data_IF_620321021507
#
_entry.id   IF_620321021507
#
_cell.length_a   1.000
_cell.length_b   1.000
_cell.length_c   1.000
_cell.angle_alpha   90.00
_cell.angle_beta   90.00
_cell.angle_gamma   90.00
#
_symmetry.space_group_name_H-M   'P 1'
#
loop_
_entity.id
_entity.type
_entity.pdbx_description
1 polymer ?
#
# COMPACT_ATOMS: atom_id res chain seq x y z
N UNK A 1 -1.45 -6.78 -11.33
CA UNK A 1 -0.53 -5.91 -10.50
C UNK A 1 0.03 -7.09 -9.75
N UNK A 2 1.77 -6.32 -8.99
CA UNK A 2 2.20 -7.15 -7.79
C UNK A 2 3.14 -6.64 -6.96
N UNK A 3 2.52 -6.67 -5.46
CA UNK A 3 2.79 -6.59 -4.33
C UNK A 3 4.39 -6.80 -3.78
N UNK A 4 5.27 -6.14 -3.14
CA UNK A 4 7.07 -6.57 -2.94
C UNK A 4 6.82 -6.16 -1.24
N UNK A 5 7.12 -6.97 -0.91
CA UNK A 5 7.33 -6.88 0.67
C UNK A 5 7.02 -7.91 1.76
N UNK A 6 7.83 -8.10 2.99
CA UNK A 6 7.07 -9.06 4.14
C UNK A 6 5.97 -8.61 4.81
N UNK A 7 4.96 -9.32 4.99
CA UNK A 7 3.83 -8.88 5.23
C UNK A 7 3.99 -9.05 7.34
N UNK A 8 5.33 -9.32 8.00
CA UNK A 8 5.31 -8.68 8.86
C UNK A 8 5.79 -7.20 9.18
N UNK A 9 6.28 -6.50 8.15
CA UNK A 9 6.09 -4.66 7.87
C UNK A 9 4.18 -4.90 7.90
N UNK A 10 4.27 -3.75 8.86
CA UNK A 10 2.47 -2.92 9.02
C UNK A 10 2.66 -2.30 7.39
N UNK A 11 3.38 -1.40 7.27
CA UNK A 11 3.05 -0.82 5.46
C UNK A 11 2.88 -1.87 4.69
N UNK A 12 3.32 -2.90 4.55
CA UNK A 12 3.28 -3.74 3.44
C UNK A 12 1.75 -4.03 3.78
N UNK A 13 1.47 -4.87 4.75
CA UNK A 13 0.42 -5.45 5.24
C UNK A 13 -1.12 -5.06 5.33
N UNK A 14 -0.99 -3.29 5.30
CA UNK A 14 -2.46 -2.67 5.23
C UNK A 14 -1.87 -2.40 3.24
N UNK A 15 -1.35 -2.28 2.95
CA UNK A 15 -1.88 -2.05 1.77
C UNK A 15 -2.23 -3.44 0.60
N UNK A 16 -1.70 -4.47 1.17
CA UNK A 16 -1.99 -5.75 1.17
C UNK A 16 -3.95 -5.88 1.57
N UNK A 17 -3.94 -5.53 2.61
CA UNK A 17 -5.21 -5.41 3.41
C UNK A 17 -6.07 -4.81 2.88
N UNK A 18 -5.73 -3.54 2.14
CA UNK A 18 -6.80 -2.67 0.90
C UNK A 18 -6.81 -3.18 -0.28
N UNK A 19 -5.99 -3.35 -0.43
CA UNK A 19 -6.24 -4.08 -1.71
C UNK A 19 -7.26 -5.36 -1.85
N UNK A 20 -7.18 -5.82 -0.96
CA UNK A 20 -8.14 -6.86 -0.88
C UNK A 20 -9.62 -6.58 -0.93
N UNK A 21 -10.16 -5.07 0.41
CA UNK A 21 -11.16 -4.83 0.48
C UNK A 21 -11.34 -3.90 -0.28
N UNK A 22 -10.43 -3.30 -1.59
CA UNK A 22 -10.99 -2.78 -2.84
C UNK A 22 -11.24 -3.77 -3.95
N UNK A 23 -10.96 -5.01 -3.28
CA UNK A 23 -11.77 -5.60 -4.31
C UNK A 23 -10.32 -6.38 -5.82
N UNK A 24 -9.10 -5.63 -5.63
CA UNK A 24 -8.15 -5.08 -6.51
C UNK A 24 -7.04 -6.88 -6.58
N UNK A 25 -7.52 -7.60 -7.32
CA UNK A 25 -6.36 -8.79 -7.58
C UNK A 25 -5.13 -8.58 -7.52
N UNK A 26 -3.99 -8.89 -6.99
CA UNK A 26 -2.35 -8.76 -6.70
C UNK A 26 -1.64 -9.83 -6.40
N UNK A 27 -0.80 -10.07 -7.29
CA UNK A 27 0.47 -11.20 -6.48
C UNK A 27 1.16 -10.66 -5.61
N UNK A 28 1.31 -11.14 -3.88
CA UNK A 28 1.89 -11.33 -3.32
C UNK A 28 3.13 -11.77 -3.15
N UNK A 29 4.41 -10.91 -3.21
CA UNK A 29 6.04 -11.37 -3.42
C UNK A 29 6.86 -11.51 -2.41
N UNK A 30 6.67 -12.04 -0.94
CA UNK A 30 7.63 -11.77 0.24
C UNK A 30 8.95 -11.49 0.21
N UNK A 31 9.39 -10.33 -0.32
CA UNK A 31 11.17 -10.16 -0.46
C UNK A 31 11.13 -8.85 0.75
N UNK A 32 12.34 -8.98 1.35
CA UNK A 32 13.02 -8.41 2.53
C UNK A 32 13.84 -7.48 2.02
N UNK A 33 13.65 -6.24 2.04
CA UNK A 33 14.57 -4.87 1.81
C UNK A 33 16.16 -5.39 2.53
N UNK A 34 16.32 -6.22 3.58
CA UNK A 34 17.49 -6.55 4.03
C UNK A 34 18.10 -8.17 3.44
N UNK A 35 17.05 -9.09 3.82
CA UNK A 35 18.10 -10.24 3.37
C UNK A 35 18.24 -10.75 1.95
N UNK A 36 16.84 -9.83 1.18
CA UNK A 36 17.15 -9.81 -0.36
C UNK A 36 17.11 -8.73 -0.81
N UNK A 37 18.20 -7.87 -0.83
CA UNK A 37 18.24 -6.31 -0.79
C UNK A 37 18.72 -6.43 -2.26
N UNK A 38 19.58 -7.38 -3.00
CA UNK A 38 19.69 -7.32 -4.31
C UNK A 38 18.53 -7.25 -4.91
N UNK A 39 18.07 -8.40 -5.06
CA UNK A 39 16.49 -8.50 -5.69
C UNK A 39 15.15 -7.45 -5.71
N UNK A 40 15.72 -7.32 -4.23
CA UNK A 40 14.62 -5.97 -4.46
C UNK A 40 15.12 -4.18 -5.11
N UNK A 41 16.45 -4.37 -5.12
CA UNK A 41 16.84 -3.22 -5.67
C UNK A 41 16.32 -3.04 -7.12
N UNK A 42 16.66 -4.54 -7.99
CA UNK A 42 16.42 -4.59 -9.02
C UNK A 42 14.49 -4.17 -9.38
N UNK A 43 13.31 -4.37 -8.64
CA UNK A 43 12.69 -3.45 -8.70
C UNK A 43 12.31 -2.77 -8.31
N UNK A 44 12.86 -1.81 -7.39
CA UNK A 44 12.86 -0.64 -6.94
C UNK A 44 14.15 -0.13 -6.07
N UNK A 45 15.04 0.63 -6.54
CA UNK A 45 16.29 1.21 -6.56
C UNK A 45 16.30 2.25 -5.39
N UNK A 46 15.07 2.24 -4.90
CA UNK A 46 15.15 3.29 -3.48
C UNK A 46 15.31 2.00 -2.72
N UNK A 47 14.60 0.88 -2.42
CA UNK A 47 14.67 -0.59 -1.64
C UNK A 47 13.84 -0.19 -0.33
N UNK A 48 12.60 0.15 -1.10
CA UNK A 48 11.11 0.37 0.22
C UNK A 48 10.23 -0.83 -0.12
N UNK A 49 9.72 -1.03 1.44
CA UNK A 49 8.91 -1.92 1.37
C UNK A 49 7.32 -1.13 1.95
N UNK A 50 6.44 -1.35 1.21
CA UNK A 50 5.63 -1.70 -0.16
C UNK A 50 6.37 -1.41 -1.03
N UNK A 51 6.53 -2.43 -1.92
CA UNK A 51 6.92 -1.29 -3.58
C UNK A 51 5.71 -1.91 -4.07
N UNK A 52 4.93 -1.48 -4.90
CA UNK A 52 3.95 -2.07 -5.83
C UNK A 52 3.55 -1.40 -7.73
N UNK A 53 4.16 -2.43 -8.09
CA UNK A 53 3.63 -2.55 -9.70
C UNK A 53 2.33 -2.91 -10.34
N UNK A 54 2.17 -1.61 -11.08
CA UNK A 54 0.70 -1.56 -12.06
C UNK A 54 0.83 -2.33 -12.96
N UNK A 55 -0.24 -2.59 -13.61
CA UNK A 55 0.09 -3.34 -14.91
C UNK A 55 0.56 -2.83 -16.13
N UNK A 56 0.59 -1.47 -16.34
CA UNK A 56 1.65 -1.10 -17.06
C UNK A 56 2.87 -0.56 -16.81
N UNK A 57 3.45 -1.38 -15.56
CA UNK A 57 5.06 -1.14 -14.93
C UNK A 57 5.17 -0.02 -14.20
N UNK A 58 4.05 0.66 -13.95
CA UNK A 58 4.52 1.99 -13.15
C UNK A 58 4.83 1.31 -11.42
N UNK A 59 6.04 1.89 -11.02
CA UNK A 59 6.28 1.56 -9.74
C UNK A 59 5.67 2.53 -8.96
N UNK A 60 4.88 2.14 -8.18
CA UNK A 60 4.69 2.69 -6.49
C UNK A 60 5.20 2.65 -5.49
N UNK A 61 5.76 3.38 -4.64
CA UNK A 61 6.45 3.36 -3.15
C UNK A 61 5.73 4.27 -2.28
N UNK A 62 5.62 3.95 -1.13
CA UNK A 62 5.15 4.59 0.44
C UNK A 62 3.75 4.09 0.51
N UNK A 63 3.27 3.44 1.98
CA UNK A 63 2.15 2.82 1.82
C UNK A 63 0.98 3.52 1.49
N UNK A 64 0.92 4.64 1.98
CA UNK A 64 0.04 6.22 2.26
C UNK A 64 -0.28 6.17 0.85
N UNK A 65 0.72 6.34 -0.05
CA UNK A 65 0.87 7.13 -1.46
C UNK A 65 0.23 5.88 -2.19
N UNK A 66 0.28 4.29 -2.06
CA UNK A 66 -0.21 3.49 -2.62
C UNK A 66 -1.79 3.46 -2.87
N UNK A 67 -2.10 3.49 -1.30
CA UNK A 67 -3.30 3.49 -1.12
C UNK A 67 -4.23 4.43 -1.07
N UNK A 68 -3.71 5.71 -1.62
CA UNK A 68 -4.67 6.97 -1.92
C UNK A 68 -4.69 6.75 -3.54
N UNK A 69 -3.95 6.02 -4.33
CA UNK A 69 -3.94 5.80 -5.83
C UNK A 69 -5.59 4.61 -6.12
N UNK A 70 -5.33 4.27 -5.13
CA UNK A 70 -6.76 2.99 -5.48
C UNK A 70 -7.91 4.08 -4.59
N UNK A 71 -7.96 4.56 -3.49
CA UNK A 71 -8.89 5.49 -3.32
C UNK A 71 -9.39 6.81 -4.66
N UNK A 72 -8.00 7.02 -4.88
CA UNK A 72 -8.87 8.24 -6.07
C UNK A 72 -9.63 7.65 -7.06
N UNK A 73 -9.08 6.27 -7.75
CA UNK A 73 -9.52 5.25 -8.79
C UNK A 73 -10.80 5.18 -8.53
N UNK A 74 -11.29 4.28 -7.14
CA UNK A 74 -12.34 3.96 -6.60
C UNK A 74 -14.25 4.45 -6.71
N UNK A 75 -14.69 3.50 -7.13
CA UNK A 75 -16.09 4.25 -7.07
C UNK A 75 -16.59 5.04 -5.54
N UNK A 76 -17.63 6.08 -5.51
CA UNK A 76 -17.43 6.28 -3.85
C UNK A 76 -17.72 5.40 -2.88
N UNK A 77 -18.65 4.65 -3.59
CA UNK A 77 -19.27 3.45 -2.11
C UNK A 77 -18.10 2.65 -2.01
N UNK A 78 -17.00 2.06 -2.89
CA UNK A 78 -16.13 1.49 -2.29
C UNK A 78 -14.54 1.91 -2.03
N UNK A 79 -14.71 3.34 -1.74
CA UNK A 79 -13.74 4.23 -0.82
C UNK A 79 -13.32 3.66 0.36
N UNK A 80 -12.56 3.62 1.23
CA UNK A 80 -12.33 3.04 2.50
C UNK A 80 -12.38 4.38 3.96
N UNK A 81 -12.03 5.41 3.25
CA UNK A 81 -12.21 6.42 3.97
C UNK A 81 -13.49 7.48 3.83
N UNK A 82 -13.90 7.77 4.89
CA UNK A 82 -14.95 8.97 4.70
C UNK A 82 -14.53 10.32 3.80
N UNK A 83 -15.86 10.59 3.52
CA UNK A 83 -15.61 11.84 2.17
C UNK A 83 -15.99 13.20 2.61
N UNK A 84 -16.49 13.20 4.07
CA UNK A 84 -16.84 13.67 4.93
C UNK A 84 -15.66 14.68 5.40
N UNK A 85 -15.27 15.85 5.20
CA UNK A 85 -14.17 16.62 5.89
C UNK A 85 -14.27 16.21 7.58
N UNK A 86 -15.22 16.48 8.46
CA UNK A 86 -15.13 16.08 10.07
C UNK A 86 -15.23 14.27 10.57
N UNK A 87 -15.37 13.40 9.38
CA UNK A 87 -15.42 12.32 9.72
C UNK A 87 -14.16 11.90 9.29
N UNK A 88 -13.38 12.00 7.41
CA UNK A 88 -12.13 12.03 7.66
C UNK A 88 -11.09 12.44 8.44
N UNK A 89 -11.41 13.67 8.93
CA UNK A 89 -10.11 14.10 10.00
C UNK A 89 -9.92 12.84 11.21
N UNK A 90 -11.30 12.55 11.28
CA UNK A 90 -11.39 11.37 12.92
C UNK A 90 -10.92 9.91 12.27
N UNK A 91 -10.91 9.62 11.25
CA UNK A 91 -10.60 8.42 10.73
C UNK A 91 -8.87 8.42 10.68
N UNK A 92 -8.56 9.38 9.55
CA UNK A 92 -7.07 9.97 9.35
C UNK A 92 -6.04 9.79 10.85
N UNK A 93 -6.80 10.75 12.11
CA UNK A 93 -6.21 10.13 13.34
C UNK A 93 -6.07 9.06 13.25
N UNK A 94 -7.31 8.22 13.68
CA UNK A 94 -6.93 6.90 14.00
C UNK A 94 -5.62 6.28 13.39
N UNK A 95 -6.12 6.13 11.93
CA UNK A 95 -4.98 5.84 10.93
C UNK A 95 -3.30 6.45 11.40
N UNK A 96 -3.13 7.27 11.71
CA UNK A 96 -1.86 8.03 11.91
C UNK A 96 -1.57 7.82 12.80
N UNK A 97 -2.56 7.47 14.32
CA UNK A 97 -1.94 6.62 15.14
C UNK A 97 -1.31 5.20 15.14
N UNK A 98 -2.31 4.51 14.65
CA UNK A 98 -1.77 3.15 14.03
C UNK A 98 -0.62 3.07 13.25
N UNK A 99 0.36 4.09 12.62
CA UNK A 99 1.15 3.94 11.43
C UNK A 99 2.56 4.66 12.32
N UNK A 100 2.22 5.04 13.60
CA UNK A 100 3.33 5.53 14.47
C UNK A 100 3.29 4.54 15.82
N UNK A 101 2.99 3.59 15.78
CA UNK A 101 2.91 2.42 16.81
C UNK A 101 3.72 0.96 16.22
#
# INVERSE_FOLDING_TARGET
>A
MKLWGMLDSPYVRRVAISLDVFGIEFEHEPLSVFSTFEAFAQINPVVKAPTLSLDDGTVLMDSTLIIDYFEATSAPAAKLLPQQPQALGTALRTVGLALAA
#
